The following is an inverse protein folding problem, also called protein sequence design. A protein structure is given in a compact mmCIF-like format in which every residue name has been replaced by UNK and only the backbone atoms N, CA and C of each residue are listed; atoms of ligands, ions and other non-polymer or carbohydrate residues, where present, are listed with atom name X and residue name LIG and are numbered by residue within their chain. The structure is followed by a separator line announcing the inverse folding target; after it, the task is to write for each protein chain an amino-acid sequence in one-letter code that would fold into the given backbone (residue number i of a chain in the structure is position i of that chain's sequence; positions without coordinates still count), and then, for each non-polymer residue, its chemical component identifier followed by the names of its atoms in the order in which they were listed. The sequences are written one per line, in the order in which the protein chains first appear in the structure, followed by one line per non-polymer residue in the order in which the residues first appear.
data_IF_255218564598
#
_entry.id   IF_255218564598
#
_cell.length_a   1.000
_cell.length_b   1.000
_cell.length_c   1.000
_cell.angle_alpha   90.00
_cell.angle_beta   90.00
_cell.angle_gamma   90.00
#
_symmetry.space_group_name_H-M   'P 1'
#
loop_
_entity.id
_entity.type
_entity.pdbx_description
1 polymer ?
#
# COMPACT_ATOMS: atom_id res chain seq x y z
N UNK A 1 -1.51 -2.90 11.71
CA UNK A 1 -1.02 -1.84 12.57
C UNK A 1 -0.70 -2.71 14.13
N UNK A 2 -1.53 -3.22 14.33
CA UNK A 2 -0.88 -3.61 16.10
C UNK A 2 0.33 -4.50 16.13
N UNK A 3 0.85 -5.79 15.09
CA UNK A 3 1.76 -6.75 15.80
C UNK A 3 2.97 -6.35 15.05
N UNK A 4 3.26 -5.04 13.73
CA UNK A 4 4.90 -5.35 13.48
C UNK A 4 5.52 -3.68 14.30
N UNK A 5 4.35 -3.32 15.60
CA UNK A 5 5.29 -2.05 15.69
C UNK A 5 4.84 -0.76 15.07
N UNK A 6 4.58 0.32 15.49
CA UNK A 6 4.45 1.66 14.96
C UNK A 6 5.98 1.93 14.19
N UNK A 7 7.11 1.75 14.88
CA UNK A 7 7.98 2.14 14.67
C UNK A 7 9.26 1.54 13.35
N UNK A 8 8.34 0.28 13.08
CA UNK A 8 8.89 -0.45 11.61
C UNK A 8 7.93 -0.62 11.03
N UNK A 9 7.13 0.25 10.46
CA UNK A 9 6.19 0.35 9.00
C UNK A 9 6.03 2.08 9.02
N UNK A 10 6.49 2.70 7.84
CA UNK A 10 5.83 3.95 7.24
C UNK A 10 4.53 3.74 6.87
N UNK A 11 3.36 4.62 7.47
CA UNK A 11 2.39 4.35 6.89
C UNK A 11 1.49 5.89 6.46
N UNK A 12 1.03 5.68 5.54
CA UNK A 12 0.03 6.89 4.49
C UNK A 12 -0.68 7.23 4.25
N UNK A 13 -1.14 8.00 3.97
CA UNK A 13 -2.55 7.41 3.04
C UNK A 13 -3.81 7.95 4.02
N UNK A 14 -4.94 8.30 3.50
CA UNK A 14 -6.13 8.42 4.31
C UNK A 14 -6.62 7.24 5.16
N UNK A 15 -7.47 7.32 6.47
CA UNK A 15 -7.79 6.42 7.05
C UNK A 15 -9.33 5.61 6.50
N UNK A 16 -9.96 4.40 6.14
CA UNK A 16 -11.45 4.24 5.85
C UNK A 16 -12.54 5.40 6.42
N UNK A 17 -12.14 6.10 7.36
CA UNK A 17 -13.26 7.17 8.50
C UNK A 17 -12.97 8.32 7.52
N UNK A 18 -11.71 8.76 7.33
CA UNK A 18 -11.28 9.95 6.56
C UNK A 18 -11.68 10.02 4.92
N UNK A 19 -11.72 8.76 4.14
CA UNK A 19 -12.32 8.52 2.99
C UNK A 19 -13.81 8.87 2.96
N UNK A 20 -14.49 7.99 4.08
CA UNK A 20 -15.85 8.60 3.80
C UNK A 20 -16.58 10.04 4.05
N UNK A 21 -15.62 10.52 5.25
CA UNK A 21 -15.85 11.68 5.30
C UNK A 21 -15.78 12.92 4.29
N UNK A 22 -14.33 12.55 3.14
CA UNK A 22 -14.27 13.60 2.05
C UNK A 22 -15.33 13.11 1.42
N UNK A 23 -15.32 12.00 1.11
CA UNK A 23 -16.60 11.54 -0.09
C UNK A 23 -17.78 12.13 0.39
N UNK A 24 -18.44 12.10 1.99
CA UNK A 24 -19.39 12.38 2.33
C UNK A 24 -19.83 13.83 1.78
N UNK A 25 -18.02 14.89 2.76
CA UNK A 25 -18.13 16.34 1.98
C UNK A 25 -18.13 16.80 0.58
N UNK A 26 -18.34 16.16 -0.60
CA UNK A 26 -18.51 15.69 -1.67
C UNK A 26 -16.88 16.38 -2.63
N UNK A 27 -16.13 15.26 -2.02
CA UNK A 27 -15.15 15.48 -2.74
C UNK A 27 -14.42 15.92 -4.01
N UNK A 28 -13.52 16.70 -4.40
CA UNK A 28 -13.05 17.57 -5.63
C UNK A 28 -11.76 17.06 -6.19
N UNK A 29 -11.80 16.11 -6.63
CA UNK A 29 -9.78 15.53 -6.92
C UNK A 29 -9.41 17.53 -7.23
N UNK A 30 -9.82 18.33 -8.70
CA UNK A 30 -9.10 19.35 -8.96
C UNK A 30 -8.65 20.15 -7.60
N UNK A 31 -9.58 20.13 -6.57
CA UNK A 31 -8.79 21.24 -5.50
C UNK A 31 -7.16 20.74 -4.90
N UNK A 32 -7.05 19.36 -4.99
CA UNK A 32 -5.91 18.98 -4.74
C UNK A 32 -4.57 18.85 -5.80
N UNK A 33 -4.82 19.35 -7.32
CA UNK A 33 -3.95 19.76 -8.12
C UNK A 33 -4.43 21.20 -7.63
N UNK A 34 -5.16 22.14 -7.30
CA UNK A 34 -5.09 23.54 -7.20
C UNK A 34 -3.92 24.06 -6.21
N UNK A 35 -4.22 23.32 -5.23
CA UNK A 35 -3.46 23.61 -4.10
C UNK A 35 -1.88 23.11 -3.64
N UNK A 36 -1.71 21.96 -4.67
CA UNK A 36 -0.19 21.35 -4.93
C UNK A 36 0.42 21.57 -6.06
N UNK A 37 1.24 21.96 -5.66
CA UNK A 37 1.89 22.68 -7.31
C UNK A 37 2.94 21.97 -7.97
N UNK A 38 3.78 20.79 -6.97
CA UNK A 38 4.17 19.80 -7.58
C UNK A 38 3.62 18.69 -8.30
N UNK A 39 2.31 18.62 -7.31
CA UNK A 39 1.23 17.40 -8.20
C UNK A 39 0.84 18.04 -9.32
N UNK A 40 0.21 19.51 -9.85
CA UNK A 40 0.13 20.18 -10.93
C UNK A 40 1.30 19.72 -11.82
N UNK A 41 2.33 20.17 -11.56
CA UNK A 41 3.60 20.14 -12.29
C UNK A 41 3.36 18.61 -12.98
N UNK A 42 3.52 17.86 -12.37
CA UNK A 42 3.87 16.19 -12.68
C UNK A 42 2.52 16.16 -13.19
N UNK A 43 0.90 16.01 -13.16
CA UNK A 43 0.03 16.44 -13.88
C UNK A 43 0.19 16.86 -14.97
N UNK A 44 0.72 18.39 -15.27
CA UNK A 44 1.03 18.87 -16.48
C UNK A 44 1.94 18.18 -17.14
N UNK A 45 3.15 18.19 -16.96
CA UNK A 45 3.82 17.63 -17.24
C UNK A 45 3.74 16.15 -18.06
N UNK A 46 2.60 15.11 -17.52
CA UNK A 46 2.31 13.70 -18.26
C UNK A 46 1.13 14.21 -19.09
N UNK A 47 0.37 15.44 -19.14
CA UNK A 47 -0.21 15.67 -19.99
C UNK A 47 -0.10 16.24 -21.27
N UNK A 48 0.68 17.15 -21.03
CA UNK A 48 1.52 17.90 -22.09
C UNK A 48 2.28 16.84 -23.41
N UNK A 49 2.23 15.45 -23.53
CA UNK A 49 2.53 14.34 -24.40
C UNK A 49 3.75 14.66 -24.34
N UNK A 50 5.16 14.91 -23.24
CA UNK A 50 5.97 14.96 -22.92
C UNK A 50 6.86 13.35 -23.29
N UNK A 51 6.40 12.44 -22.21
CA UNK A 51 6.40 11.17 -22.43
C UNK A 51 6.36 10.48 -23.64
N UNK A 52 5.34 11.06 -24.50
CA UNK A 52 4.75 10.31 -25.75
C UNK A 52 4.61 11.92 -27.30
N UNK A 53 5.82 11.70 -27.25
CA UNK A 53 6.24 12.16 -28.70
C UNK A 53 5.15 12.10 -29.76
N UNK A 54 5.60 11.07 -30.17
CA UNK A 54 4.74 10.36 -30.99
C UNK A 54 3.32 10.25 -30.77
N UNK A 55 2.67 10.14 -29.60
CA UNK A 55 1.11 10.30 -29.52
C UNK A 55 0.63 11.52 -28.18
N UNK A 56 1.20 12.67 -28.51
CA UNK A 56 0.66 13.97 -27.37
C UNK A 56 -0.44 13.29 -26.58
N UNK A 57 -1.30 12.99 -26.82
CA UNK A 57 -2.89 13.02 -26.18
C UNK A 57 -3.18 11.41 -25.64
N UNK A 58 -2.08 10.64 -25.58
CA UNK A 58 -2.17 9.64 -24.77
C UNK A 58 -2.43 9.18 -23.58
N UNK A 59 -2.47 10.18 -22.68
CA UNK A 59 -2.59 10.23 -21.30
C UNK A 59 -4.02 10.97 -20.89
N UNK A 60 -4.24 12.29 -22.18
CA UNK A 60 -5.62 12.79 -21.51
C UNK A 60 -6.70 12.16 -20.94
N UNK A 61 -6.73 10.93 -21.34
CA UNK A 61 -8.29 10.16 -20.84
C UNK A 61 -7.57 9.74 -19.54
N UNK A 62 -6.46 9.44 -18.56
CA UNK A 62 -5.99 9.47 -17.83
C UNK A 62 -6.27 10.74 -16.66
N UNK A 63 -5.91 11.49 -17.16
CA UNK A 63 -5.33 12.41 -16.02
C UNK A 63 -6.64 13.45 -15.69
N UNK A 64 -7.97 13.38 -17.25
CA UNK A 64 -9.50 13.70 -17.12
C UNK A 64 -9.67 13.09 -16.14
N UNK A 65 -9.53 11.42 -15.95
CA UNK A 65 -10.26 10.75 -15.13
C UNK A 65 -9.66 11.26 -13.55
N UNK A 66 -8.33 11.75 -13.02
CA UNK A 66 -8.04 11.94 -11.90
C UNK A 66 -8.66 13.39 -11.48
N UNK A 67 -8.58 14.56 -12.40
CA UNK A 67 -9.06 15.36 -12.11
C UNK A 67 -10.43 15.58 -12.00
N UNK A 68 -11.20 14.93 -12.28
CA UNK A 68 -12.77 14.65 -12.70
C UNK A 68 -13.81 13.69 -11.52
N UNK A 69 -12.87 12.78 -11.47
CA UNK A 69 -13.76 11.32 -10.98
C UNK A 69 -12.66 11.17 -9.43
N UNK A 70 -11.57 10.43 -9.50
CA UNK A 70 -10.91 9.90 -8.67
C UNK A 70 -11.20 9.07 -7.98
N UNK A 71 -11.90 7.78 -8.18
CA UNK A 71 -13.12 6.90 -7.14
C UNK A 71 -11.86 6.33 -6.16
N UNK A 72 -10.67 6.30 -6.13
CA UNK A 72 -9.71 5.81 -5.64
C UNK A 72 -8.46 7.20 -4.52
N UNK A 73 -9.05 8.19 -4.81
CA UNK A 73 -8.30 9.13 -3.85
C UNK A 73 -7.31 9.70 -3.97
N UNK A 74 -6.84 9.38 -5.17
CA UNK A 74 -4.95 8.72 -5.40
C UNK A 74 -4.69 10.72 -5.48
N UNK A 75 -5.30 11.32 -5.85
CA UNK A 75 -4.57 13.02 -5.82
C UNK A 75 -4.78 13.36 -4.25
N UNK A 76 -5.57 12.91 -3.14
CA UNK A 76 -5.82 13.11 -1.89
C UNK A 76 -4.95 12.75 -1.22
N UNK A 77 -4.33 11.22 -1.40
CA UNK A 77 -3.12 10.63 -0.88
C UNK A 77 -2.02 11.42 -1.23
N UNK A 78 -1.60 11.78 -2.21
CA UNK A 78 -0.52 12.12 -2.93
C UNK A 78 0.64 12.67 -2.03
N UNK A 79 0.30 13.86 -1.26
CA UNK A 79 1.23 14.30 -0.49
C UNK A 79 1.84 13.74 0.61
N UNK A 80 0.46 12.76 0.95
CA UNK A 80 1.36 12.30 1.97
C UNK A 80 2.03 11.10 1.84
N UNK A 81 1.86 10.57 0.78
CA UNK A 81 2.82 9.15 0.09
C UNK A 81 4.18 9.96 -0.25
N UNK A 82 4.11 11.40 -0.72
CA UNK A 82 5.57 11.99 -0.85
C UNK A 82 6.10 12.26 0.27
N UNK A 83 5.92 12.50 1.24
CA UNK A 83 6.31 12.92 2.59
C UNK A 83 6.72 11.56 3.20
N UNK A 84 5.96 10.36 3.35
CA UNK A 84 6.04 9.11 3.45
C UNK A 84 7.32 8.81 2.71
N UNK A 85 7.65 8.50 1.44
CA UNK A 85 8.64 8.27 0.56
C UNK A 85 9.88 8.90 0.98
N UNK A 86 9.83 10.61 0.90
CA UNK A 86 11.44 10.99 1.78
C UNK A 86 11.87 10.39 3.31
N UNK A 87 10.94 10.13 3.87
CA UNK A 87 10.94 9.20 5.22
C UNK A 87 11.52 8.50 5.44
N UNK A 88 11.05 7.35 3.84
CA UNK A 88 11.50 6.08 3.66
C UNK A 88 13.15 6.57 3.15
N UNK A 89 12.91 7.30 1.96
CA UNK A 89 14.55 6.95 1.47
C UNK A 89 15.85 8.02 2.75
N UNK A 90 15.09 8.88 3.54
CA UNK A 90 16.18 9.42 4.53
C UNK A 90 16.46 8.08 5.95
N UNK A 91 15.38 7.03 6.28
CA UNK A 91 15.56 5.92 6.79
C UNK A 91 16.91 5.35 6.35
N UNK A 92 16.70 5.04 4.69
CA UNK A 92 17.40 3.77 3.89
C UNK A 92 18.87 4.57 4.07
N UNK A 93 19.23 5.68 3.84
CA UNK A 93 20.73 6.47 4.27
C UNK A 93 21.64 5.53 5.33
N UNK A 94 20.51 5.56 6.82
CA UNK A 94 20.56 5.02 8.19
C UNK A 94 20.72 3.49 7.58
N UNK A 95 22.06 2.64 7.64
CA UNK A 95 21.76 1.44 7.37
C UNK A 95 21.49 0.14 8.25
N UNK A 96 21.92 0.66 9.33
CA UNK A 96 21.99 0.07 11.38
C UNK A 96 20.25 -0.02 11.29
N UNK A 97 19.54 1.54 11.24
CA UNK A 97 18.38 1.63 11.49
C UNK A 97 17.42 0.60 10.39
N UNK A 98 17.75 0.79 9.16
CA UNK A 98 17.14 -0.07 8.20
C UNK A 98 17.44 -1.01 8.29
N UNK A 99 18.21 -2.04 8.58
CA UNK A 99 18.92 -3.23 8.75
C UNK A 99 18.29 -3.86 10.37
N UNK A 100 17.71 -2.90 11.22
CA UNK A 100 17.32 -3.14 12.70
C UNK A 100 15.93 -3.59 12.17
N UNK A 101 14.86 -2.94 11.79
CA UNK A 101 13.31 -2.47 11.11
C UNK A 101 13.30 -3.89 10.01
N UNK A 102 14.01 -4.06 9.37
CA UNK A 102 14.11 -5.22 8.29
C UNK A 102 14.05 -6.61 9.21
N UNK A 103 14.64 -6.83 10.41
CA UNK A 103 14.90 -8.22 11.00
C UNK A 103 14.02 -7.83 12.13
N UNK A 104 13.21 -6.99 12.50
CA UNK A 104 11.98 -6.83 13.43
C UNK A 104 10.95 -7.31 12.52
N UNK A 105 10.60 -6.66 11.26
CA UNK A 105 9.47 -7.06 10.17
C UNK A 105 9.72 -8.91 9.87
N UNK A 106 10.84 -9.36 9.74
CA UNK A 106 10.67 -10.45 9.40
C UNK A 106 10.56 -11.44 10.85
N UNK A 107 10.86 -10.89 11.88
CA UNK A 107 10.79 -11.67 13.38
C UNK A 107 8.99 -11.60 13.17
N UNK A 108 8.57 -10.87 13.03
CA UNK A 108 6.91 -10.52 13.25
C UNK A 108 6.10 -11.15 12.13
N UNK A 109 6.92 -11.48 11.15
CA UNK A 109 5.95 -12.07 10.05
C UNK A 109 5.39 -13.25 10.51
N UNK A 110 5.56 -14.47 11.37
CA UNK A 110 5.60 -15.53 12.02
C UNK A 110 3.88 -15.66 12.09
N UNK A 111 3.28 -14.62 12.35
CA UNK A 111 1.70 -14.19 12.31
C UNK A 111 1.29 -14.96 11.12
N UNK A 112 1.75 -14.04 9.58
CA UNK A 112 1.08 -14.46 8.64
C UNK A 112 1.22 -15.51 7.72
N UNK A 113 2.07 -16.38 8.57
CA UNK A 113 2.23 -18.07 7.81
C UNK A 113 0.62 -18.87 7.33
N UNK A 114 1.16 -19.33 6.18
CA UNK A 114 -0.52 -20.23 6.03
C UNK A 114 -0.75 -21.72 7.20
N UNK A 115 0.69 -21.94 7.39
CA UNK A 115 0.28 -22.62 8.24
C UNK A 115 -0.64 -22.66 8.99
N UNK A 116 -0.60 -21.57 9.99
CA UNK A 116 -2.00 -20.76 11.05
C UNK A 116 -3.21 -21.10 10.49
N UNK A 117 -3.14 -20.12 9.18
CA UNK A 117 -4.19 -20.09 8.58
C UNK A 117 -5.35 -21.41 8.37
N UNK A 118 -4.33 -22.21 7.95
CA UNK A 118 -4.02 -24.10 7.41
C UNK A 118 -4.95 -24.28 8.52
N UNK A 119 -4.63 -24.28 10.17
CA UNK A 119 -4.95 -25.15 10.99
C UNK A 119 -6.03 -24.14 12.12
N UNK A 120 -6.04 -22.79 11.84
CA UNK A 120 -7.57 -22.34 12.28
C UNK A 120 -8.76 -22.08 11.37
N UNK A 121 -8.56 -23.04 10.37
CA UNK A 121 -10.01 -23.13 9.16
C UNK A 121 -9.60 -24.52 9.58
N UNK A 122 -8.81 -25.57 9.46
CA UNK A 122 -9.12 -27.08 10.19
C UNK A 122 -9.66 -27.21 11.45
N UNK A 123 -9.79 -26.66 12.50
CA UNK A 123 -10.32 -26.80 13.46
C UNK A 123 -11.90 -25.59 13.99
N UNK A 124 -12.41 -24.55 12.87
CA UNK A 124 -13.18 -23.72 13.05
C UNK A 124 -14.10 -23.71 11.86
N UNK A 125 -13.91 -24.62 10.80
CA UNK A 125 -14.73 -24.39 10.05
C UNK A 125 -14.67 -25.95 9.32
N UNK A 126 -13.54 -26.85 9.00
CA UNK A 126 -13.26 -28.34 8.49
C UNK A 126 -13.78 -29.06 9.47
N UNK A 127 -13.12 -28.74 10.38
CA UNK A 127 -13.60 -29.80 12.06
C UNK A 127 -12.61 -30.78 11.88
N UNK A 128 -11.39 -30.63 11.29
CA UNK A 128 -10.47 -31.37 11.10
C UNK A 128 -9.52 -31.72 12.00
N UNK A 129 -8.73 -32.68 12.32
CA UNK A 129 -7.81 -33.14 13.44
C UNK A 129 -6.08 -33.33 12.30
N UNK A 130 -5.22 -33.12 12.93
CA UNK A 130 -3.84 -33.75 12.06
C UNK A 130 -3.49 -35.08 12.44
N UNK A 131 -3.46 -36.08 11.58
CA UNK A 131 -3.68 -37.64 11.85
C UNK A 131 -1.83 -37.57 11.39
N UNK A 132 -1.20 -37.72 12.31
CA UNK A 132 0.28 -38.68 12.59
C UNK A 132 0.24 -39.68 11.70
N UNK A 133 1.17 -39.69 10.36
CA UNK A 133 1.62 -40.44 9.84
C UNK A 133 2.35 -41.52 10.43
N UNK A 134 1.87 -42.91 10.78
CA UNK A 134 2.52 -43.89 11.90
C UNK A 134 3.72 -44.21 10.73
N UNK A 135 5.39 -43.68 10.61
CA UNK A 135 6.28 -44.53 9.90
C UNK A 135 6.96 -46.04 10.31
N UNK A 136 6.12 -46.31 10.76
CA UNK A 136 6.28 -48.56 10.74
C UNK A 136 6.06 -48.78 9.82
N UNK A 137 7.10 -48.64 8.58
CA UNK A 137 7.11 -50.75 8.26
C UNK A 137 6.65 -50.52 6.91
N UNK A 138 7.32 -50.50 5.95
CA UNK A 138 7.04 -50.76 4.42
C UNK A 138 8.22 -51.18 4.50
N UNK A 139 9.00 -52.86 4.98
CA UNK A 139 10.10 -54.25 5.02
C UNK A 139 9.41 -55.33 5.13
N UNK A 140 9.36 -55.74 4.05
CA UNK A 140 9.25 -56.94 3.41
C UNK A 140 7.89 -57.36 2.10
#
# INVERSE_FOLDING_TARGET
RERVGADNFFQFGLTEEEIEDHKARGYRPADHYESNAELRESLDLINSGFFTPDDPGLFHPLVNSLLHHDPYMLLADYESYVKCQEDVAQTYRDQDRWTGMSILNVARCGYFSSDRAIREYGEHVWNVKPEPIDSKGHTG
#
